data_IF_670825539185
#
_entry.id   IF_670825539185
#
_cell.length_a   1.000
_cell.length_b   1.000
_cell.length_c   1.000
_cell.angle_alpha   90.00
_cell.angle_beta   90.00
_cell.angle_gamma   90.00
#
_symmetry.space_group_name_H-M   'P 1'
#
loop_
_entity.id
_entity.type
_entity.pdbx_description
1 polymer ?
#
# COMPACT_ATOMS: atom_id res chain seq x y z
N UNK A 1 0.96 -18.01 -18.69
CA UNK A 1 -0.86 -17.41 -17.77
C UNK A 1 -0.09 -17.12 -16.35
N UNK A 2 0.46 -16.12 -16.45
CA UNK A 2 1.15 -15.42 -15.09
C UNK A 2 1.11 -14.07 -14.74
N UNK A 3 0.13 -13.15 -15.64
CA UNK A 3 -0.04 -11.76 -15.57
C UNK A 3 0.11 -11.04 -14.30
N UNK A 4 -1.20 -11.66 -13.05
CA UNK A 4 -1.47 -10.78 -12.27
C UNK A 4 -0.24 -11.31 -11.01
N UNK A 5 0.78 -11.61 -11.01
CA UNK A 5 1.65 -12.25 -10.21
C UNK A 5 2.83 -10.48 -9.92
N UNK A 6 2.44 -9.55 -10.87
CA UNK A 6 3.21 -8.39 -11.49
C UNK A 6 2.82 -7.71 -10.53
N UNK A 7 1.58 -7.53 -10.42
CA UNK A 7 0.68 -6.34 -9.67
C UNK A 7 0.16 -6.87 -8.03
N UNK A 8 0.99 -6.38 -7.33
CA UNK A 8 0.51 -6.47 -5.84
C UNK A 8 -1.08 -5.72 -5.41
N UNK A 9 -1.39 -5.26 -5.92
CA UNK A 9 -2.64 -4.60 -5.76
C UNK A 9 -3.88 -5.22 -6.08
N UNK A 10 -3.38 -5.65 -7.80
CA UNK A 10 -4.52 -7.05 -8.39
C UNK A 10 -4.46 -8.19 -7.88
N UNK A 11 -3.16 -8.94 -6.89
CA UNK A 11 -2.87 -10.27 -6.46
C UNK A 11 -3.95 -10.04 -4.89
N UNK A 12 -3.69 -8.73 -4.48
CA UNK A 12 -4.45 -8.81 -3.03
C UNK A 12 -6.24 -8.43 -2.99
N UNK A 13 -6.29 -7.78 -4.54
CA UNK A 13 -8.07 -7.55 -4.33
C UNK A 13 -8.41 -9.59 -5.13
N UNK A 14 -7.55 -9.97 -5.79
CA UNK A 14 -8.11 -11.72 -6.05
C UNK A 14 -8.31 -12.65 -5.14
N UNK A 15 -7.36 -12.48 -4.13
CA UNK A 15 -7.21 -12.98 -2.79
C UNK A 15 -8.52 -12.48 -1.79
N UNK A 16 -8.96 -11.00 -1.70
CA UNK A 16 -10.35 -10.67 -1.20
C UNK A 16 -11.01 -11.46 -1.68
N UNK A 17 -11.52 -11.52 -3.19
CA UNK A 17 -12.40 -12.10 -3.62
C UNK A 17 -12.42 -13.65 -3.12
N UNK A 18 -11.16 -14.10 -2.56
CA UNK A 18 -11.22 -15.97 -3.18
C UNK A 18 -11.52 -15.63 -1.19
N UNK A 19 -11.67 -14.49 -0.37
CA UNK A 19 -12.47 -14.87 1.30
C UNK A 19 -10.83 -15.09 1.90
N UNK A 20 -9.80 -15.02 1.38
CA UNK A 20 -8.46 -15.46 1.76
C UNK A 20 -8.09 -13.81 3.07
N UNK A 21 -7.84 -14.19 4.24
CA UNK A 21 -7.51 -12.89 4.84
C UNK A 21 -6.53 -12.15 5.15
N UNK A 22 -6.43 -11.09 4.00
CA UNK A 22 -5.19 -9.86 4.38
C UNK A 22 -5.50 -8.67 4.83
N UNK A 23 -4.40 -8.36 4.99
CA UNK A 23 -4.59 -6.64 5.69
C UNK A 23 -4.94 -5.79 4.56
N UNK A 24 -6.00 -4.82 4.95
CA UNK A 24 -7.31 -3.95 4.40
C UNK A 24 -5.90 -3.08 3.15
N UNK A 25 -6.48 -2.82 2.11
CA UNK A 25 -4.74 -1.86 1.04
C UNK A 25 -6.18 -1.35 0.29
N UNK A 26 -5.49 -0.19 0.12
CA UNK A 26 -6.55 0.69 -0.80
C UNK A 26 -5.48 1.58 -2.17
N UNK A 27 -5.73 1.88 -3.54
CA UNK A 27 -4.86 2.23 -4.33
C UNK A 27 -4.88 3.78 -4.16
N UNK A 28 -3.90 4.14 -4.46
CA UNK A 28 -3.69 5.36 -3.98
C UNK A 28 -2.73 6.16 -5.28
N UNK A 29 -3.86 7.24 -6.11
CA UNK A 29 -3.03 7.94 -7.49
C UNK A 29 -2.48 9.81 -7.07
N UNK A 30 -3.23 9.89 -5.83
CA UNK A 30 -2.41 11.29 -5.40
C UNK A 30 -2.22 11.23 -4.23
N UNK A 31 -1.87 12.76 -3.88
CA UNK A 31 -1.62 12.78 -2.70
C UNK A 31 -3.06 13.09 -1.58
N UNK A 32 -3.77 12.94 -1.69
CA UNK A 32 -4.84 13.37 -1.38
C UNK A 32 -5.41 11.85 -1.00
N UNK A 33 -5.40 10.89 -1.70
CA UNK A 33 -5.97 9.79 -1.89
C UNK A 33 -4.94 8.80 -0.44
N UNK A 34 -3.48 9.67 -0.74
CA UNK A 34 -2.81 9.23 0.19
C UNK A 34 -3.54 9.76 1.78
N UNK A 35 -3.90 10.55 1.99
CA UNK A 35 -4.07 11.32 3.19
C UNK A 35 -5.84 10.80 3.63
N UNK A 36 -6.64 10.40 3.15
CA UNK A 36 -7.88 10.06 2.54
C UNK A 36 -7.37 8.13 3.17
N UNK A 37 -6.12 7.45 2.65
CA UNK A 37 -6.04 6.68 3.29
C UNK A 37 -5.67 6.04 5.00
N UNK A 38 -4.81 7.44 5.20
CA UNK A 38 -4.78 7.54 6.61
C UNK A 38 -5.42 7.69 7.88
N UNK A 39 -6.95 8.11 7.20
CA UNK A 39 -7.91 8.72 7.71
C UNK A 39 -8.92 7.49 8.19
N UNK A 40 -8.65 6.74 7.04
CA UNK A 40 -9.30 5.10 6.70
C UNK A 40 -8.61 4.33 7.62
N UNK A 41 -7.09 4.34 7.59
CA UNK A 41 -6.66 2.95 8.10
C UNK A 41 -5.67 3.48 9.61
N UNK A 42 -5.50 4.42 9.38
CA UNK A 42 -4.75 5.28 10.98
C UNK A 42 -3.20 5.07 10.16
N UNK A 43 -2.81 5.80 11.02
CA UNK A 43 -0.97 5.59 10.95
C UNK A 43 -0.36 4.39 11.86
N UNK A 44 0.56 3.85 11.59
CA UNK A 44 1.48 4.08 10.66
C UNK A 44 0.98 3.62 9.00
N UNK A 45 1.30 4.00 8.07
CA UNK A 45 0.53 2.92 6.85
C UNK A 45 2.08 2.31 6.10
N UNK A 46 1.81 1.28 5.49
CA UNK A 46 2.81 0.73 4.64
C UNK A 46 2.36 1.45 3.02
N UNK A 47 3.53 1.53 2.76
CA UNK A 47 3.18 1.99 1.14
C UNK A 47 4.28 1.14 -0.04
N UNK A 48 3.59 0.75 -0.60
CA UNK A 48 4.36 0.01 -2.14
C UNK A 48 3.95 0.63 -3.41
N UNK A 49 5.16 0.15 -4.21
CA UNK A 49 5.29 0.18 -5.51
C UNK A 49 4.33 -0.91 -5.62
N UNK A 50 3.48 -0.70 -7.16
CA UNK A 50 2.54 -1.91 -7.54
C UNK A 50 3.47 -2.54 -8.34
N UNK A 51 4.32 -2.45 -9.15
CA UNK A 51 5.47 -3.26 -9.34
C UNK A 51 6.23 -2.81 -9.44
N UNK A 52 7.88 -3.95 -9.48
CA UNK A 52 9.28 -4.10 -9.04
C UNK A 52 9.24 -4.42 -7.46
N UNK A 53 9.80 -5.77 -7.38
CA UNK A 53 10.15 -6.25 -5.94
C UNK A 53 10.57 -5.90 -4.67
N UNK A 54 10.95 -4.49 -4.68
CA UNK A 54 12.04 -4.38 -3.73
C UNK A 54 11.65 -2.68 -3.08
N UNK A 55 10.80 -2.20 -3.06
CA UNK A 55 10.34 -0.60 -2.42
C UNK A 55 9.25 -0.30 -1.50
N UNK A 56 9.16 -0.48 -0.40
CA UNK A 56 7.87 0.02 0.39
C UNK A 56 8.42 1.30 1.27
N UNK A 57 8.21 1.74 1.98
CA UNK A 57 8.08 2.94 2.73
C UNK A 57 7.17 2.78 3.30
N UNK A 58 7.50 3.52 4.81
CA UNK A 58 6.41 3.76 5.93
C UNK A 58 6.14 4.77 6.42
N UNK A 59 5.13 5.35 6.21
CA UNK A 59 4.17 7.03 7.00
C UNK A 59 4.15 6.72 8.20
N UNK A 60 4.77 7.58 9.19
CA UNK A 60 3.99 7.68 10.62
C UNK A 60 2.87 8.50 10.68
N UNK A 61 2.92 9.25 10.01
CA UNK A 61 2.12 10.57 10.05
C UNK A 61 1.57 11.11 8.78
N UNK A 62 0.66 12.27 8.50
CA UNK A 62 0.45 12.89 7.46
C UNK A 62 1.73 13.47 7.09
N UNK A 63 2.40 14.02 7.71
CA UNK A 63 3.21 14.91 7.05
C UNK A 63 4.61 14.30 6.46
N UNK A 64 4.75 12.89 6.60
CA UNK A 64 5.04 11.93 6.39
C UNK A 64 5.27 11.61 5.15
N UNK A 65 4.10 11.43 4.40
CA UNK A 65 3.18 10.90 3.28
C UNK A 65 4.15 11.70 1.91
N UNK A 66 4.54 12.91 1.77
CA UNK A 66 5.30 13.23 0.66
C UNK A 66 6.06 12.77 0.49
N UNK A 67 7.26 12.56 1.60
CA UNK A 67 8.12 11.81 1.69
C UNK A 67 8.25 10.41 1.65
N UNK A 68 7.60 9.72 2.10
CA UNK A 68 7.12 7.92 1.63
C UNK A 68 7.06 8.09 0.13
N UNK A 69 5.82 8.71 -0.39
CA UNK A 69 5.50 8.86 -2.00
C UNK A 69 6.72 9.40 -2.36
N UNK A 70 7.52 10.56 -2.32
CA UNK A 70 8.99 10.64 -2.94
C UNK A 70 9.96 9.38 -2.95
N UNK A 71 10.35 8.50 -1.96
CA UNK A 71 11.26 7.60 -1.58
C UNK A 71 10.54 6.54 -2.74
N UNK A 72 9.28 6.35 -3.05
CA UNK A 72 8.91 5.25 -4.44
C UNK A 72 9.49 6.13 -5.46
N UNK A 73 8.81 7.11 -6.05
CA UNK A 73 9.25 7.47 -6.88
C UNK A 73 8.39 8.19 -7.46
N UNK A 74 7.57 8.65 -6.96
CA UNK A 74 5.94 9.27 -7.41
C UNK A 74 4.71 8.53 -7.76
N UNK A 75 3.69 9.09 -8.23
CA UNK A 75 2.74 8.30 -8.82
C UNK A 75 2.47 7.60 -9.96
N UNK A 76 3.48 7.60 -10.95
CA UNK A 76 2.97 7.57 -12.02
C UNK A 76 3.62 5.79 -12.68
N UNK A 77 4.01 5.06 -11.15
CA UNK A 77 4.57 3.52 -10.94
C UNK A 77 3.22 3.03 -10.25
N UNK A 78 2.10 3.69 -10.13
CA UNK A 78 1.16 3.13 -9.42
C UNK A 78 1.30 2.48 -7.91
N UNK A 79 0.85 3.12 -6.79
CA UNK A 79 1.00 3.09 -5.47
C UNK A 79 -0.38 2.86 -4.29
N UNK A 80 -0.11 1.81 -3.61
CA UNK A 80 -0.80 1.18 -2.83
C UNK A 80 -0.76 1.57 -1.34
N UNK A 81 -1.68 1.23 -0.66
CA UNK A 81 -1.10 1.55 1.03
C UNK A 81 -1.95 0.31 1.75
N UNK A 82 -1.03 -0.32 2.59
CA UNK A 82 -1.64 -1.45 3.41
C UNK A 82 -1.92 -0.66 4.74
N UNK A 83 -3.29 -1.45 5.46
CA UNK A 83 -2.91 -1.12 6.96
C UNK A 83 -2.01 -1.55 7.92
N UNK A 84 -1.12 -1.19 8.37
CA UNK A 84 -0.29 -1.88 9.43
C UNK A 84 -0.69 -2.96 10.43
N UNK A 85 -0.15 -4.17 9.94
CA UNK A 85 -0.65 -5.62 10.28
C UNK A 85 0.62 -5.38 11.83
N UNK A 86 0.36 -5.69 13.28
CA UNK A 86 0.89 -5.34 14.20
C UNK A 86 1.38 -7.19 14.12
N UNK A 87 2.62 -7.28 13.75
CA UNK A 87 3.44 -9.25 14.35
C UNK A 87 3.47 -9.13 15.97
N UNK A 88 3.02 -9.71 16.46
CA UNK A 88 2.81 -9.73 18.32
C UNK A 88 3.27 -11.34 17.95
N UNK A 89 5.01 -11.53 18.96
CA UNK A 89 4.89 -13.10 18.98
C UNK A 89 4.45 -13.37 20.30
N UNK A 90 3.36 -14.44 19.98
CA UNK A 90 2.54 -15.28 21.46
C UNK A 90 3.89 -16.44 21.52
#
# INVERSE_FOLDING_TARGET
>A
MFWFLQDKYLQKVHFSRHAIPLPESMQIDDLEGAKRAGEIFGYPLMKRLAYDGCRNAVAHSEEELSSAVAALGGFDRGLYVEKWAPFVKV
#
